data_IF_510599937757
#
_entry.id   IF_510599937757
#
_cell.length_a   1.000
_cell.length_b   1.000
_cell.length_c   1.000
_cell.angle_alpha   90.00
_cell.angle_beta   90.00
_cell.angle_gamma   90.00
#
_symmetry.space_group_name_H-M   'P 1'
#
loop_
_entity.id
_entity.type
_entity.pdbx_description
1 polymer ?
#
# COMPACT_ATOMS: atom_id res chain seq x y z
N UNK A 1 40.18 22.01 -8.83
CA UNK A 1 38.80 21.96 -9.05
C UNK A 1 37.92 21.13 -8.20
N UNK A 2 36.96 21.62 -7.60
CA UNK A 2 36.53 21.36 -6.27
C UNK A 2 35.08 21.17 -6.79
N UNK A 3 34.09 19.63 -6.51
CA UNK A 3 32.78 19.19 -6.76
C UNK A 3 32.12 19.14 -5.25
N UNK A 4 30.84 19.59 -5.30
CA UNK A 4 30.56 19.94 -4.17
C UNK A 4 28.89 18.89 -4.32
N UNK A 5 28.54 17.79 -3.92
CA UNK A 5 27.20 17.66 -3.69
C UNK A 5 26.50 17.90 -2.82
N UNK A 6 25.22 18.76 -3.19
CA UNK A 6 24.10 18.77 -1.72
C UNK A 6 23.46 18.22 -1.94
N UNK A 7 23.17 17.10 -1.26
CA UNK A 7 21.67 16.33 -0.73
C UNK A 7 20.64 17.19 -0.22
N UNK A 8 19.34 17.37 -1.06
CA UNK A 8 18.68 17.77 -0.74
C UNK A 8 17.63 16.80 -1.56
N UNK A 9 16.52 16.36 -0.84
CA UNK A 9 15.50 14.92 -0.76
C UNK A 9 14.71 14.70 -1.99
N UNK A 10 14.71 15.78 -3.16
CA UNK A 10 14.47 15.72 -4.12
C UNK A 10 14.84 16.29 -5.49
N UNK A 11 15.95 17.21 -5.29
CA UNK A 11 16.91 16.90 -6.26
C UNK A 11 18.48 16.80 -6.89
N UNK A 12 19.04 16.07 -7.58
CA UNK A 12 20.70 16.16 -7.54
C UNK A 12 20.96 17.18 -8.25
N UNK A 13 20.96 18.20 -8.01
CA UNK A 13 21.75 19.57 -8.67
C UNK A 13 23.41 19.42 -8.72
N UNK A 14 23.50 19.53 -10.09
CA UNK A 14 25.37 19.72 -10.49
C UNK A 14 25.54 20.62 -11.05
N UNK A 15 26.46 21.40 -10.50
CA UNK A 15 27.02 22.78 -11.32
C UNK A 15 28.28 23.01 -11.60
N UNK A 16 28.68 22.80 -12.58
CA UNK A 16 30.28 22.92 -13.20
C UNK A 16 30.37 24.20 -14.04
N UNK A 17 31.64 25.12 -13.37
CA UNK A 17 31.97 26.12 -13.81
C UNK A 17 33.48 25.94 -14.66
N UNK A 18 33.16 26.26 -15.85
CA UNK A 18 34.27 26.08 -16.98
C UNK A 18 33.58 25.03 -18.52
N UNK A 19 33.92 26.20 -19.36
CA UNK A 19 33.81 25.84 -20.87
C UNK A 19 33.25 24.87 -22.13
N UNK A 20 34.18 23.62 -21.40
CA UNK A 20 34.03 22.77 -22.41
C UNK A 20 33.10 21.75 -22.14
N UNK A 21 32.65 21.09 -23.35
CA UNK A 21 31.18 20.21 -23.17
C UNK A 21 31.56 18.84 -22.25
N UNK A 22 30.84 18.59 -21.17
CA UNK A 22 31.09 17.14 -20.81
C UNK A 22 29.87 16.14 -21.01
N UNK A 23 30.15 14.99 -21.47
CA UNK A 23 29.18 14.29 -21.50
C UNK A 23 28.96 13.07 -20.02
N UNK A 24 27.79 13.66 -19.64
CA UNK A 24 27.00 12.92 -18.66
C UNK A 24 26.33 12.10 -18.90
N UNK A 25 26.62 10.41 -18.00
CA UNK A 25 25.54 9.75 -18.41
C UNK A 25 25.15 9.15 -17.11
N UNK A 26 23.52 9.60 -17.04
CA UNK A 26 23.17 9.20 -15.33
C UNK A 26 21.87 8.40 -15.76
N UNK A 27 22.48 7.00 -14.86
CA UNK A 27 21.28 5.78 -14.80
C UNK A 27 20.53 6.21 -14.05
N UNK A 28 19.60 6.37 -13.28
CA UNK A 28 18.75 6.68 -12.26
C UNK A 28 17.97 5.37 -12.58
N UNK A 29 18.08 4.65 -11.08
CA UNK A 29 16.77 3.86 -11.44
C UNK A 29 15.42 4.57 -10.85
N UNK A 30 14.96 3.42 -10.71
CA UNK A 30 13.26 4.22 -10.64
C UNK A 30 13.10 4.81 -9.29
N UNK A 31 13.13 6.18 -10.13
CA UNK A 31 12.61 6.86 -8.42
C UNK A 31 10.99 6.75 -7.86
N UNK A 32 11.16 6.47 -7.18
CA UNK A 32 10.13 6.03 -6.39
C UNK A 32 9.69 7.01 -5.48
N UNK A 33 8.56 8.28 -6.46
CA UNK A 33 7.77 9.00 -5.93
C UNK A 33 7.12 8.75 -4.37
N UNK A 34 8.11 8.43 -3.36
CA UNK A 34 7.16 7.73 -2.21
C UNK A 34 6.03 9.04 -1.70
N UNK A 35 4.95 9.12 -2.43
CA UNK A 35 3.79 9.43 -1.75
C UNK A 35 3.11 8.72 -0.61
N UNK A 36 3.30 8.88 0.26
CA UNK A 36 2.40 8.01 1.70
C UNK A 36 1.38 7.95 1.03
N UNK A 37 0.84 6.63 0.85
CA UNK A 37 -0.46 5.50 0.89
C UNK A 37 -1.17 5.95 1.80
N UNK A 38 -1.84 6.20 2.46
CA UNK A 38 -2.68 6.11 3.77
C UNK A 38 -3.85 5.19 3.50
N UNK A 39 -3.72 3.76 3.63
CA UNK A 39 -4.63 2.88 4.10
C UNK A 39 -5.60 3.10 5.00
N UNK A 40 -6.89 3.18 4.82
CA UNK A 40 -7.94 3.46 5.87
C UNK A 40 -8.23 2.07 6.61
N UNK A 41 -9.29 1.91 7.24
CA UNK A 41 -9.52 1.07 8.09
C UNK A 41 -10.61 -0.01 6.72
N UNK A 42 -10.33 -1.69 7.17
CA UNK A 42 -10.88 -2.43 6.55
C UNK A 42 -10.37 -2.70 4.86
N UNK A 43 -9.40 -2.03 4.76
CA UNK A 43 -8.33 -1.81 3.27
C UNK A 43 -6.77 -2.60 3.81
N UNK A 44 -6.43 -3.60 2.67
CA UNK A 44 -5.08 -3.94 2.91
C UNK A 44 -4.39 -3.80 1.79
N UNK A 45 -3.10 -3.85 1.72
CA UNK A 45 -1.81 -3.99 0.65
C UNK A 45 -1.04 -5.22 0.40
N UNK A 46 -2.01 -6.20 -0.21
CA UNK A 46 -1.20 -7.55 -0.41
C UNK A 46 -0.63 -7.57 -1.94
N UNK A 47 0.01 -8.35 -2.11
CA UNK A 47 0.53 -8.91 -3.56
C UNK A 47 0.70 -7.92 -4.71
N UNK A 48 0.70 -6.84 -4.38
CA UNK A 48 0.69 -5.30 -4.88
C UNK A 48 -0.62 -5.32 -5.76
N UNK A 49 -1.83 -5.42 -5.08
CA UNK A 49 -2.86 -4.61 -5.43
C UNK A 49 -3.64 -4.22 -3.95
N UNK A 50 -4.60 -3.52 -4.18
CA UNK A 50 -5.36 -3.47 -2.74
C UNK A 50 -6.53 -4.01 -2.61
N UNK A 51 -6.19 -4.97 -1.38
CA UNK A 51 -7.32 -5.95 -1.19
C UNK A 51 -8.57 -5.46 0.09
N UNK A 52 -9.82 -5.66 -0.24
CA UNK A 52 -10.21 -6.19 1.37
C UNK A 52 -9.98 -6.53 2.45
N UNK A 53 -9.61 -5.61 3.48
CA UNK A 53 -9.63 -6.98 4.68
C UNK A 53 -10.64 -7.09 5.44
N UNK A 54 -11.10 -8.61 5.59
CA UNK A 54 -12.37 -8.96 5.93
C UNK A 54 -12.17 -10.00 7.23
N UNK A 55 -13.36 -9.99 7.83
CA UNK A 55 -13.25 -10.38 9.37
C UNK A 55 -13.35 -11.92 8.72
N UNK A 56 -12.84 -12.84 10.04
CA UNK A 56 -12.70 -14.77 9.61
C UNK A 56 -14.18 -15.06 10.06
N UNK A 57 -14.73 -14.29 10.96
CA UNK A 57 -16.38 -14.35 11.53
C UNK A 57 -17.45 -13.86 12.22
N UNK A 58 -18.50 -13.65 11.99
CA UNK A 58 -19.35 -12.28 12.19
C UNK A 58 -19.15 -12.24 13.91
N UNK A 59 -18.66 -13.11 14.77
CA UNK A 59 -19.20 -12.59 15.89
C UNK A 59 -18.09 -11.89 16.57
N UNK A 60 -16.57 -11.90 15.77
CA UNK A 60 -14.90 -11.14 16.42
C UNK A 60 -15.48 -10.02 15.79
N UNK A 61 -15.67 -9.20 14.67
CA UNK A 61 -15.28 -8.23 14.51
C UNK A 61 -16.43 -7.48 13.68
N UNK A 62 -17.40 -6.39 13.59
CA UNK A 62 -18.20 -5.98 13.38
C UNK A 62 -17.96 -4.70 12.50
N UNK A 63 -16.72 -4.22 12.49
CA UNK A 63 -16.41 -2.72 12.22
C UNK A 63 -15.62 -3.29 11.08
N UNK A 64 -15.25 -4.78 10.47
CA UNK A 64 -14.79 -4.87 9.12
C UNK A 64 -15.58 -5.89 8.22
N UNK A 65 -15.62 -5.62 7.06
CA UNK A 65 -16.74 -6.32 6.38
C UNK A 65 -16.24 -8.01 6.32
N UNK A 66 -17.14 -9.01 6.20
CA UNK A 66 -17.02 -10.31 6.08
C UNK A 66 -17.45 -10.73 5.14
N UNK A 67 -17.17 -12.24 4.75
CA UNK A 67 -17.32 -12.82 3.64
C UNK A 67 -18.85 -14.03 3.50
N UNK A 68 -19.02 -13.30 2.23
CA UNK A 68 -20.91 -14.49 2.49
C UNK A 68 -21.04 -15.95 2.66
N UNK A 69 -19.74 -16.65 2.59
CA UNK A 69 -19.71 -17.60 3.14
C UNK A 69 -19.41 -17.46 4.51
N UNK A 70 -19.13 -16.39 5.84
CA UNK A 70 -19.30 -16.59 6.82
C UNK A 70 -20.48 -16.45 7.10
N UNK A 71 -21.04 -15.61 6.42
CA UNK A 71 -23.15 -15.15 6.91
C UNK A 71 -23.42 -16.53 6.64
N UNK A 72 -23.02 -17.24 5.51
CA UNK A 72 -23.53 -18.48 5.18
C UNK A 72 -23.87 -19.57 6.10
N UNK A 73 -23.18 -19.43 7.22
CA UNK A 73 -22.44 -20.49 7.98
C UNK A 73 -23.48 -20.00 9.37
N UNK A 74 -23.80 -18.60 10.09
CA UNK A 74 -23.89 -18.43 10.69
C UNK A 74 -25.70 -18.44 10.74
N UNK A 75 -26.33 -18.37 9.44
CA UNK A 75 -27.54 -17.85 9.18
C UNK A 75 -28.36 -19.70 9.15
N UNK A 76 -27.08 -20.65 8.69
CA UNK A 76 -27.53 -21.85 8.71
C UNK A 76 -27.79 -22.51 10.06
N UNK A 77 -26.58 -22.19 10.80
CA UNK A 77 -26.64 -22.55 12.55
C UNK A 77 -27.84 -21.81 12.98
N UNK A 78 -28.76 -20.87 12.80
CA UNK A 78 -29.55 -20.24 13.57
C UNK A 78 -30.67 -20.87 13.11
N UNK A 79 -30.88 -20.87 11.68
CA UNK A 79 -31.58 -21.71 11.31
C UNK A 79 -32.27 -23.04 11.92
N UNK A 80 -31.18 -24.13 12.10
CA UNK A 80 -31.48 -25.27 12.94
C UNK A 80 -31.57 -24.91 14.08
N UNK A 81 -31.53 -23.61 15.15
CA UNK A 81 -31.80 -23.98 16.35
C UNK A 81 -33.57 -23.68 16.39
N UNK A 82 -33.56 -22.96 15.52
CA UNK A 82 -35.52 -22.22 14.83
C UNK A 82 -36.14 -23.64 14.56
N UNK A 83 -35.53 -24.46 13.75
CA UNK A 83 -36.44 -25.79 13.64
C UNK A 83 -36.51 -26.50 14.54
N UNK A 84 -35.98 -26.40 15.93
CA UNK A 84 -36.02 -27.14 17.15
C UNK A 84 -37.29 -27.02 18.23
N UNK A 85 -37.58 -25.42 18.05
CA UNK A 85 -38.63 -24.81 18.62
C UNK A 85 -40.55 -25.17 18.20
#
# INVERSE_FOLDING_TARGET
MKLSLLNSSETVQMSLSGGEAVSLSLKTGAVQTGGSLSIGHGLKWESGALCVDCADAVETDNTLPVTSAAVAVEVGNIAVLLGTI
#
